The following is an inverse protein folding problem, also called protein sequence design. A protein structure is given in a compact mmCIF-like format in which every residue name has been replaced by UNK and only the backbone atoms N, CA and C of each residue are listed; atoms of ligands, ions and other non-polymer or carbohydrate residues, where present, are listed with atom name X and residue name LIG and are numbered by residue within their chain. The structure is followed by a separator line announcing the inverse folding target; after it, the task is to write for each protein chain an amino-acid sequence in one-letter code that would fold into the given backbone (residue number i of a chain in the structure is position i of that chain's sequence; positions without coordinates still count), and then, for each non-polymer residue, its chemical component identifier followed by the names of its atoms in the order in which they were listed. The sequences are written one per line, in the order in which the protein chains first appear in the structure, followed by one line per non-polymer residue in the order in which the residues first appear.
data_IF_601153330103
#
_entry.id   IF_601153330103
#
_cell.length_a   1.000
_cell.length_b   1.000
_cell.length_c   1.000
_cell.angle_alpha   90.00
_cell.angle_beta   90.00
_cell.angle_gamma   90.00
#
_symmetry.space_group_name_H-M   'P 1'
#
loop_
_entity.id
_entity.type
_entity.pdbx_description
1 polymer ?
#
# COMPACT_ATOMS: atom_id res chain seq x y z
N UNK A 1 -20.01 3.99 -19.57
CA UNK A 1 -18.87 4.68 -18.33
C UNK A 1 -19.50 3.79 -17.14
N UNK A 2 -18.49 2.94 -16.43
CA UNK A 2 -18.23 2.51 -15.05
C UNK A 2 -17.21 3.42 -14.13
N UNK A 3 -17.26 3.27 -12.95
CA UNK A 3 -16.57 3.42 -11.52
C UNK A 3 -15.86 2.28 -12.14
N UNK A 4 -14.00 2.52 -11.39
CA UNK A 4 -13.07 1.71 -11.11
C UNK A 4 -12.88 2.31 -9.96
N UNK A 5 -12.41 1.26 -9.24
CA UNK A 5 -12.18 1.03 -7.89
C UNK A 5 -10.96 0.94 -7.34
N UNK A 6 -10.07 1.73 -6.71
CA UNK A 6 -8.55 1.26 -6.56
C UNK A 6 -8.29 1.25 -4.88
N UNK A 7 -6.82 0.05 -4.54
CA UNK A 7 -6.84 0.08 -3.19
C UNK A 7 -5.46 0.26 -2.79
N UNK A 8 -4.72 0.83 -2.07
CA UNK A 8 -3.32 0.60 -2.35
C UNK A 8 -3.00 0.50 -0.59
N UNK A 9 -1.70 -0.27 -0.37
CA UNK A 9 -1.07 -0.62 0.89
C UNK A 9 0.30 0.04 0.73
N UNK A 10 0.52 1.19 1.78
CA UNK A 10 1.69 1.91 1.53
C UNK A 10 2.61 1.13 3.10
N UNK A 11 3.54 1.49 3.20
CA UNK A 11 4.75 0.92 3.94
C UNK A 11 5.18 2.33 4.18
N UNK A 12 4.55 2.59 6.04
CA UNK A 12 4.60 4.58 6.99
C UNK A 12 6.42 4.44 6.06
N UNK A 13 7.44 3.65 6.53
CA UNK A 13 8.74 4.24 6.71
C UNK A 13 9.48 4.83 5.52
N UNK A 14 9.16 3.65 4.54
CA UNK A 14 9.75 3.85 2.78
C UNK A 14 9.23 3.97 1.92
N UNK A 15 7.47 4.52 2.26
CA UNK A 15 6.32 5.05 1.37
C UNK A 15 6.90 4.09 0.49
N UNK A 16 7.03 3.11 0.69
CA UNK A 16 6.53 2.12 -1.00
C UNK A 16 5.19 1.73 -0.59
N UNK A 17 4.41 1.42 -1.69
CA UNK A 17 3.54 1.14 -2.51
C UNK A 17 4.02 -0.52 -2.38
N UNK A 18 3.36 -1.19 -1.06
CA UNK A 18 3.73 -2.56 -1.03
C UNK A 18 2.67 -3.48 -1.68
N UNK A 19 1.53 -3.55 -1.72
CA UNK A 19 0.36 -3.90 -2.23
C UNK A 19 -0.99 -2.82 -2.98
N UNK A 20 -1.45 -3.61 -3.66
CA UNK A 20 -2.43 -2.80 -4.93
C UNK A 20 -3.72 -3.34 -5.40
N UNK A 21 -4.46 -2.73 -5.99
CA UNK A 21 -5.58 -3.53 -6.65
C UNK A 21 -6.39 -2.21 -7.25
N UNK A 22 -7.23 -2.98 -8.25
CA UNK A 22 -8.36 -2.23 -9.11
C UNK A 22 -9.11 -3.24 -9.61
N UNK A 23 -10.33 -2.93 -9.50
CA UNK A 23 -11.41 -3.37 -9.74
C UNK A 23 -12.56 -2.36 -10.67
N UNK A 24 -13.52 -2.87 -10.94
CA UNK A 24 -14.44 -2.08 -12.01
C UNK A 24 -16.07 -2.41 -11.40
N UNK A 25 -15.95 -2.89 -10.21
CA UNK A 25 -17.33 -3.37 -9.00
C UNK A 25 -16.57 -3.61 -7.58
N UNK A 26 -17.27 -2.90 -6.77
CA UNK A 26 -17.39 -2.16 -5.47
C UNK A 26 -17.84 -3.70 -4.71
N UNK A 27 -17.35 -4.92 -5.24
CA UNK A 27 -17.34 -6.23 -4.51
C UNK A 27 -16.48 -6.07 -3.21
N UNK A 28 -16.37 -5.65 -2.48
CA UNK A 28 -15.82 -4.67 -1.45
C UNK A 28 -14.91 -5.84 -0.95
N UNK A 29 -15.03 -6.84 -0.71
CA UNK A 29 -14.42 -8.06 0.00
C UNK A 29 -13.66 -8.65 -0.62
N UNK A 30 -13.51 -8.37 -1.79
CA UNK A 30 -11.85 -8.63 -2.65
C UNK A 30 -10.81 -7.34 -2.79
N UNK A 31 -11.22 -6.46 -3.29
CA UNK A 31 -10.12 -5.34 -3.71
C UNK A 31 -9.23 -4.92 -2.65
N UNK A 32 -9.75 -4.94 -1.30
CA UNK A 32 -8.66 -4.22 -0.10
C UNK A 32 -8.02 -5.82 -0.16
N UNK A 33 -8.28 -6.91 0.08
CA UNK A 33 -7.83 -7.94 0.06
C UNK A 33 -6.59 -9.11 -0.56
N UNK A 34 -6.81 -8.35 -2.16
CA UNK A 34 -6.05 -8.86 -3.21
C UNK A 34 -4.99 -7.58 -2.67
N UNK A 35 -5.19 -6.13 -1.93
CA UNK A 35 -3.85 -5.48 -2.19
C UNK A 35 -3.12 -6.14 -0.99
N UNK A 36 -3.88 -6.91 -0.03
CA UNK A 36 -3.52 -7.30 1.33
C UNK A 36 -2.65 -8.28 1.38
N UNK A 37 -3.03 -9.21 0.18
CA UNK A 37 -2.25 -10.46 0.04
C UNK A 37 -0.59 -10.17 -0.34
N UNK A 38 -1.04 -9.26 -1.60
CA UNK A 38 0.27 -8.75 -2.30
C UNK A 38 1.01 -8.28 -1.47
N UNK A 39 0.90 -7.57 -0.31
CA UNK A 39 1.45 -6.89 0.39
C UNK A 39 2.27 -7.66 1.23
N UNK A 40 1.26 -8.80 1.80
CA UNK A 40 2.06 -9.40 2.93
C UNK A 40 3.32 -10.45 2.12
N UNK A 41 2.97 -10.58 0.67
CA UNK A 41 4.27 -11.39 0.05
C UNK A 41 5.35 -10.58 -0.34
N UNK A 42 4.84 -9.02 -0.54
CA UNK A 42 6.31 -8.18 -1.37
C UNK A 42 6.76 -7.97 0.05
N UNK A 43 6.48 -7.89 0.95
CA UNK A 43 7.13 -7.38 2.65
C UNK A 43 7.74 -8.91 3.47
N UNK A 44 7.12 -9.87 2.59
CA UNK A 44 7.79 -11.20 3.59
C UNK A 44 6.84 -11.45 4.88
N UNK A 45 6.02 -10.70 5.20
CA UNK A 45 4.72 -11.01 6.07
C UNK A 45 4.73 -12.28 6.33
N UNK A 46 4.59 -13.01 5.66
CA UNK A 46 4.09 -14.30 5.37
C UNK A 46 4.66 -15.06 6.54
N UNK A 47 6.45 -14.68 6.69
CA UNK A 47 7.24 -15.45 7.09
C UNK A 47 8.12 -15.10 8.32
N UNK A 48 7.55 -14.01 8.75
CA UNK A 48 7.72 -13.10 9.44
C UNK A 48 7.53 -11.79 9.75
N UNK A 49 6.14 -11.81 10.71
CA UNK A 49 5.27 -10.31 10.97
C UNK A 49 5.48 -9.54 12.29
N UNK A 50 6.83 -10.24 13.01
CA UNK A 50 7.48 -9.71 14.45
C UNK A 50 6.99 -8.07 14.27
N UNK A 51 6.30 -7.78 15.57
CA UNK A 51 6.05 -6.33 15.27
C UNK A 51 5.67 -5.29 14.31
N UNK A 52 5.10 -5.87 13.06
CA UNK A 52 4.64 -5.74 12.17
C UNK A 52 2.69 -4.92 12.45
N UNK A 53 1.99 -3.85 12.23
CA UNK A 53 1.26 -3.35 12.45
C UNK A 53 0.61 -2.85 11.06
N UNK A 54 -0.64 -3.00 11.04
CA UNK A 54 -1.59 -3.03 9.92
C UNK A 54 -2.53 -1.44 10.37
N UNK A 55 -2.09 -0.32 9.35
CA UNK A 55 -3.24 0.70 10.23
C UNK A 55 -4.40 0.48 9.22
N UNK A 56 -5.46 0.90 9.24
CA UNK A 56 -6.71 1.27 7.89
C UNK A 56 -7.47 2.33 8.58
N UNK A 57 -8.29 2.95 7.88
CA UNK A 57 -9.67 3.47 8.45
C UNK A 57 -10.95 2.41 8.58
N UNK A 58 -11.88 2.97 9.55
CA UNK A 58 -12.94 2.53 9.58
C UNK A 58 -13.46 2.07 8.61
N UNK A 59 -13.07 2.10 7.43
CA UNK A 59 -14.17 1.97 6.21
C UNK A 59 -14.90 0.41 6.21
N UNK A 60 -16.03 0.16 5.83
CA UNK A 60 -16.85 -0.88 5.92
C UNK A 60 -15.91 -2.07 5.43
N UNK A 61 -15.02 -1.67 4.25
CA UNK A 61 -14.04 -2.35 3.70
C UNK A 61 -13.12 -3.05 4.33
N UNK A 62 -12.59 -2.74 5.29
CA UNK A 62 -11.74 -3.31 6.10
C UNK A 62 -11.82 -3.85 7.42
N UNK A 63 -13.19 -3.73 7.52
CA UNK A 63 -13.70 -4.41 9.02
C UNK A 63 -14.56 -5.30 8.65
N UNK A 64 -14.13 -6.22 7.06
CA UNK A 64 -14.69 -7.17 6.49
C UNK A 64 -13.87 -8.58 7.32
N UNK A 65 -14.59 -9.66 7.64
CA UNK A 65 -14.26 -10.80 8.97
C UNK A 65 -12.98 -11.39 7.80
N UNK A 66 -13.38 -11.27 6.36
CA UNK A 66 -12.18 -12.11 5.87
C UNK A 66 -10.85 -10.99 5.65
N UNK A 67 -10.72 -9.99 5.75
CA UNK A 67 -9.57 -9.13 5.64
C UNK A 67 -9.31 -9.52 7.10
N UNK A 68 -9.84 -8.95 8.72
CA UNK A 68 -9.22 -9.08 9.38
C UNK A 68 -8.49 -10.54 9.94
N UNK A 69 -9.27 -12.03 9.23
CA UNK A 69 -9.04 -13.50 9.32
C UNK A 69 -7.50 -13.03 8.60
N UNK A 70 -7.29 -12.63 7.23
CA UNK A 70 -6.39 -12.48 6.65
C UNK A 70 -5.24 -11.88 7.67
N UNK A 71 -5.00 -11.03 8.07
CA UNK A 71 -4.54 -10.21 9.23
C UNK A 71 -3.89 -11.26 10.21
N UNK A 72 -4.61 -11.82 10.93
CA UNK A 72 -4.90 -12.47 12.01
C UNK A 72 -3.58 -13.73 11.23
N UNK A 73 -4.18 -14.31 10.33
CA UNK A 73 -3.23 -15.76 9.75
C UNK A 73 -1.80 -15.30 9.71
N UNK A 74 -2.00 -13.94 8.99
CA UNK A 74 -0.51 -13.67 8.82
C UNK A 74 0.62 -13.12 9.89
N UNK A 75 -0.24 -13.13 11.20
CA UNK A 75 0.29 -12.13 12.43
C UNK A 75 0.16 -11.21 12.44
N UNK A 76 -0.37 -10.58 11.72
CA UNK A 76 -0.06 -8.60 11.32
C UNK A 76 -1.00 -7.83 12.22
N UNK A 77 -0.69 -7.16 13.04
CA UNK A 77 -1.08 -6.90 14.55
C UNK A 77 -2.59 -5.64 13.61
N UNK A 78 -3.54 -5.35 13.78
CA UNK A 78 -4.58 -4.69 13.14
C UNK A 78 -4.21 -3.31 14.20
N UNK A 79 -4.38 -2.21 13.62
CA UNK A 79 -4.76 -1.27 14.16
C UNK A 79 -5.80 -0.44 13.24
N UNK A 80 -6.74 -0.21 14.16
CA UNK A 80 -7.95 0.67 13.02
C UNK A 80 -8.45 2.03 14.48
N UNK A 81 -7.72 2.98 13.62
CA UNK A 81 -7.67 4.35 13.77
C UNK A 81 -8.23 5.11 15.24
N UNK A 82 -7.12 5.01 16.62
CA UNK A 82 -7.09 6.05 17.22
C UNK A 82 -6.50 7.17 17.33
N UNK A 83 -6.70 8.46 18.04
CA UNK A 83 -6.88 9.48 17.80
C UNK A 83 -5.43 9.94 17.63
N UNK A 84 -4.50 9.37 17.58
CA UNK A 84 -2.84 9.54 16.62
C UNK A 84 -2.86 9.57 15.10
N UNK A 85 -3.84 8.85 14.47
CA UNK A 85 -3.09 7.72 13.31
C UNK A 85 -3.45 9.50 12.11
N UNK A 86 -3.26 10.66 12.51
CA UNK A 86 -3.62 12.10 11.74
C UNK A 86 -2.24 11.45 10.12
N UNK A 87 -1.17 10.83 10.88
CA UNK A 87 -0.17 10.65 10.19
C UNK A 87 -0.38 9.63 8.79
N UNK A 88 -0.82 8.42 8.91
CA UNK A 88 -1.23 7.23 8.26
C UNK A 88 -2.08 7.94 7.65
N UNK A 89 -3.31 8.23 8.09
CA UNK A 89 -4.48 9.48 6.91
C UNK A 89 -3.97 10.10 5.81
N UNK A 90 -2.90 10.47 6.44
CA UNK A 90 -2.39 12.09 5.28
C UNK A 90 -1.22 11.43 4.25
N UNK A 91 -0.88 10.27 4.27
CA UNK A 91 -0.08 9.17 3.61
C UNK A 91 -0.98 8.73 3.07
N UNK A 92 -2.41 7.79 3.16
CA UNK A 92 -3.03 7.39 1.96
C UNK A 92 -3.99 8.39 1.62
N UNK A 93 -4.35 9.38 2.20
CA UNK A 93 -5.14 10.65 1.49
C UNK A 93 -4.14 11.07 0.40
N UNK A 94 -2.58 11.21 0.40
CA UNK A 94 -2.01 11.42 -0.54
C UNK A 94 -1.26 10.76 -1.36
N UNK A 95 -1.52 9.24 -1.28
CA UNK A 95 -1.17 8.11 -2.12
C UNK A 95 -2.35 8.29 -3.20
N UNK A 96 -3.70 8.54 -2.41
CA UNK A 96 -5.10 8.16 -3.38
C UNK A 96 -4.90 9.90 -4.20
N UNK A 97 -4.66 10.95 -4.06
CA UNK A 97 -5.00 12.22 -4.16
C UNK A 97 -4.55 12.41 -5.26
N UNK A 98 -2.93 11.84 -5.68
CA UNK A 98 -2.01 11.58 -6.81
C UNK A 98 -2.40 10.96 -7.69
N UNK A 99 -2.12 9.96 -6.99
CA UNK A 99 -3.04 8.35 -8.04
C UNK A 99 -4.48 9.03 -8.82
N UNK A 100 -5.32 9.75 -8.41
CA UNK A 100 -6.33 10.41 -8.93
C UNK A 100 -5.53 11.41 -10.11
N UNK A 101 -5.17 12.34 -9.06
CA UNK A 101 -4.55 13.62 -10.27
C UNK A 101 -3.63 12.73 -11.49
N UNK A 102 -2.46 11.96 -11.19
CA UNK A 102 -1.57 11.86 -12.04
C UNK A 102 -2.07 10.52 -13.21
N UNK A 103 -3.04 9.80 -13.21
CA UNK A 103 -3.40 8.42 -13.45
C UNK A 103 -5.55 8.83 -14.28
N UNK A 104 -5.75 8.75 -13.23
CA UNK A 104 -7.30 8.83 -13.21
C UNK A 104 -7.46 10.04 -14.12
N UNK A 105 -7.49 11.00 -13.69
CA UNK A 105 -7.83 12.57 -14.42
C UNK A 105 -7.25 12.77 -15.48
N UNK A 106 -5.63 11.92 -16.04
CA UNK A 106 -5.16 12.08 -17.11
C UNK A 106 -5.37 12.08 -18.22
N UNK A 107 -6.84 11.17 -18.41
CA UNK A 107 -7.33 10.66 -19.42
C UNK A 107 -9.25 11.27 -18.97
N UNK A 108 -9.36 11.60 -20.27
CA UNK A 108 -11.28 12.23 -20.53
C UNK A 108 -12.08 10.92 -19.96
N UNK A 109 -11.32 9.69 -20.50
CA UNK A 109 -11.83 8.47 -20.71
C UNK A 109 -11.24 7.43 -20.84
N UNK A 110 -11.62 6.35 -20.10
CA UNK A 110 -10.66 4.84 -19.76
C UNK A 110 -11.49 4.13 -20.68
N UNK A 111 -10.71 3.39 -22.21
CA UNK A 111 -11.37 2.56 -22.55
C UNK A 111 -11.68 1.02 -21.76
N UNK A 112 -10.87 0.65 -20.39
CA UNK A 112 -11.13 -0.53 -19.82
C UNK A 112 -10.74 -0.19 -18.48
N UNK A 113 -11.47 -1.45 -17.09
CA UNK A 113 -10.80 -1.46 -16.69
C UNK A 113 -9.06 -2.31 -16.19
N UNK A 114 -8.84 -2.94 -17.37
CA UNK A 114 -7.89 -3.55 -17.53
C UNK A 114 -6.65 -2.30 -17.82
N UNK A 115 -7.21 -1.39 -19.00
CA UNK A 115 -6.62 -0.28 -19.10
C UNK A 115 -6.10 0.44 -17.88
N UNK A 116 -7.29 0.85 -17.13
CA UNK A 116 -6.43 1.47 -15.80
C UNK A 116 -5.63 0.40 -15.03
N UNK A 117 -5.76 -0.41 -14.74
CA UNK A 117 -4.94 -1.50 -13.80
C UNK A 117 -3.62 -1.62 -14.43
N UNK A 118 -3.37 -1.43 -16.24
CA UNK A 118 -1.87 -1.53 -16.42
C UNK A 118 -1.04 -0.22 -16.20
N UNK A 119 -2.06 1.09 -16.36
CA UNK A 119 -1.30 2.39 -15.96
C UNK A 119 -1.05 2.40 -14.83
N UNK A 120 -2.14 1.56 -13.61
CA UNK A 120 -1.62 1.69 -12.03
C UNK A 120 -0.10 0.37 -11.73
N UNK A 121 -0.45 0.27 -12.61
CA UNK A 121 1.35 -1.09 -12.51
C UNK A 121 1.93 0.04 -12.77
N UNK A 122 2.28 0.62 -13.82
CA UNK A 122 3.09 1.56 -14.87
C UNK A 122 3.57 2.42 -13.54
N UNK A 123 2.34 3.13 -12.93
CA UNK A 123 2.78 3.97 -11.93
C UNK A 123 2.88 3.71 -10.41
N UNK A 124 2.72 2.36 -10.06
CA UNK A 124 2.84 1.93 -8.61
C UNK A 124 4.35 1.65 -9.00
N UNK A 125 5.17 1.15 -9.82
CA UNK A 125 6.52 0.92 -10.08
C UNK A 125 7.26 2.46 -10.27
N UNK A 126 6.71 3.15 -10.88
CA UNK A 126 7.60 4.29 -10.76
C UNK A 126 7.25 5.36 -10.01
N UNK A 127 6.27 5.04 -9.14
CA UNK A 127 5.84 5.71 -7.76
C UNK A 127 7.25 4.90 -6.73
N UNK A 128 7.71 3.70 -6.65
CA UNK A 128 8.59 2.77 -6.28
C UNK A 128 10.13 3.09 -6.41
N UNK A 129 10.54 3.22 -7.75
CA UNK A 129 11.91 3.07 -8.27
C UNK A 129 12.30 4.28 -8.65
N UNK A 130 11.24 5.12 -9.37
CA UNK A 130 11.69 6.39 -9.69
C UNK A 130 11.31 8.16 -9.51
N UNK A 131 10.06 8.00 -8.70
CA UNK A 131 9.70 8.81 -8.02
C UNK A 131 10.53 9.58 -6.65
N UNK A 132 11.08 10.83 -6.41
CA UNK A 132 11.60 11.44 -5.58
C UNK A 132 10.51 11.65 -4.29
N UNK A 133 10.80 11.53 -2.85
CA UNK A 133 10.24 11.80 -2.00
C UNK A 133 10.50 12.83 -1.35
N UNK A 134 10.36 14.26 -0.94
CA UNK A 134 10.91 15.16 -0.21
C UNK A 134 11.17 14.79 1.28
N UNK A 135 9.73 14.08 1.65
CA UNK A 135 9.71 13.13 3.23
C UNK A 135 11.15 12.17 3.17
N UNK A 136 11.78 11.90 2.07
CA UNK A 136 13.22 10.66 2.47
C UNK A 136 13.75 11.58 1.95
N UNK A 137 14.12 12.67 1.69
CA UNK A 137 15.40 12.89 1.65
C UNK A 137 15.70 13.03 0.21
N UNK A 138 14.19 13.03 -1.02
CA UNK A 138 14.31 13.66 -2.08
C UNK A 138 15.06 11.85 -2.81
N UNK A 139 15.05 10.60 -1.96
CA UNK A 139 15.11 9.61 -2.59
C UNK A 139 14.01 8.70 -2.91
N UNK A 140 13.98 7.75 -3.63
CA UNK A 140 12.75 6.46 -3.98
C UNK A 140 12.84 5.61 -3.00
N UNK A 141 11.61 4.98 -2.39
CA UNK A 141 11.20 4.00 -1.86
C UNK A 141 11.94 2.71 -1.57
N UNK A 142 12.39 2.83 -2.85
CA UNK A 142 13.59 1.40 -2.97
C UNK A 142 14.73 2.05 -2.35
N UNK A 143 15.38 3.23 -3.01
CA UNK A 143 16.40 3.43 -2.02
C UNK A 143 16.79 3.16 -0.83
N UNK A 144 15.44 3.47 -0.04
CA UNK A 144 15.16 4.00 1.65
C UNK A 144 15.17 2.64 1.70
N UNK A 145 14.11 1.46 1.06
CA UNK A 145 14.18 0.23 1.34
C UNK A 145 15.82 -0.49 1.47
N UNK A 146 16.19 -0.34 0.56
CA UNK A 146 17.73 -0.87 0.62
C UNK A 146 18.64 -0.34 1.58
N UNK A 147 18.49 0.96 2.15
CA UNK A 147 19.74 1.59 3.07
C UNK A 147 19.24 0.40 4.67
N UNK A 148 18.41 0.51 4.80
CA UNK A 148 17.69 0.00 5.55
C UNK A 148 17.95 -1.99 6.08
N UNK A 149 17.86 -2.35 4.98
CA UNK A 149 18.24 -3.62 4.77
C UNK A 149 19.57 -4.07 4.98
N UNK A 150 20.38 -2.96 4.42
CA UNK A 150 21.86 -2.78 4.56
C UNK A 150 22.56 -2.62 6.21
N UNK A 151 21.67 -1.50 6.88
CA UNK A 151 21.88 -1.64 8.50
C UNK A 151 21.51 -3.11 8.64
N UNK A 152 20.65 -3.48 8.66
CA UNK A 152 20.01 -4.50 9.76
C UNK A 152 21.49 -5.69 9.49
N UNK A 153 22.13 -6.00 8.22
CA UNK A 153 23.24 -6.65 7.72
C UNK A 153 24.38 -6.53 8.38
N UNK A 154 24.71 -5.11 8.01
CA UNK A 154 25.84 -4.63 9.28
C UNK A 154 25.53 -4.55 10.99
N UNK A 155 23.99 -4.43 10.94
CA UNK A 155 24.26 -4.62 12.84
C UNK A 155 24.58 -5.62 13.62
N UNK A 156 25.85 -5.68 14.40
CA UNK A 156 26.32 -6.94 15.07
C UNK A 156 25.47 -7.52 16.50
N UNK A 157 25.22 -8.98 15.71
CA UNK A 157 24.72 -9.68 17.01
C UNK A 157 24.66 -9.08 18.05
N UNK A 158 23.76 -8.72 18.84
CA UNK A 158 23.77 -8.54 20.03
C UNK A 158 24.07 -9.80 20.92
N UNK A 159 25.04 -10.05 22.22
CA UNK A 159 25.20 -11.17 22.47
C UNK A 159 24.06 -11.54 23.48
#
# INVERSE_FOLDING_TARGET
SGFCYAAFITDVCTRKIVGWSVASTLHTDRLPLLALEQALLTTGARRDSSGLTHHSDRGSQYVSLAYSDALIAAGVTASVGTVGDSYDNALAETVNGLYKTEIIYSKRVWPSATAVEIATLDWVHWWNTARLHERLGYRTPVEVEAAYTDLEVTAPAVP
#
